data_IF_920786339420
#
_entry.id   IF_920786339420
#
_cell.length_a   1.000
_cell.length_b   1.000
_cell.length_c   1.000
_cell.angle_alpha   90.00
_cell.angle_beta   90.00
_cell.angle_gamma   90.00
#
_symmetry.space_group_name_H-M   'P 1'
#
loop_
_entity.id
_entity.type
_entity.pdbx_description
1 polymer ?
#
# COMPACT_ATOMS: atom_id res chain seq x y z
N UNK A 1 7.45 12.82 19.98
CA UNK A 1 6.82 11.33 19.42
C UNK A 1 6.09 11.80 18.33
N UNK A 2 5.63 11.72 17.41
CA UNK A 2 4.32 11.75 16.96
C UNK A 2 2.93 11.29 17.55
N UNK A 3 2.10 12.09 17.76
CA UNK A 3 0.92 12.05 18.03
C UNK A 3 -0.47 11.66 17.45
N UNK A 4 -1.29 10.39 17.46
CA UNK A 4 -2.14 10.30 17.41
C UNK A 4 -3.44 11.46 17.02
N UNK A 5 -3.25 12.83 16.96
CA UNK A 5 -4.14 13.65 16.99
C UNK A 5 -3.26 14.28 15.89
N UNK A 6 -2.33 14.44 16.13
CA UNK A 6 -1.35 15.36 14.38
C UNK A 6 -1.26 14.28 13.34
N UNK A 7 -1.01 13.23 13.61
CA UNK A 7 -1.53 11.90 12.57
C UNK A 7 -2.32 12.18 11.50
N UNK A 8 -4.07 12.59 12.29
CA UNK A 8 -5.44 12.40 12.02
C UNK A 8 -5.16 13.96 11.54
N UNK A 9 -5.04 15.32 11.53
CA UNK A 9 -4.94 16.64 10.93
C UNK A 9 -4.17 16.26 9.49
N UNK A 10 -3.23 15.60 9.45
CA UNK A 10 -2.51 15.11 8.25
C UNK A 10 -3.44 14.75 7.40
N UNK A 11 -3.96 13.71 7.96
CA UNK A 11 -4.78 12.37 6.85
C UNK A 11 -5.80 13.56 6.48
N UNK A 12 -6.29 14.29 7.20
CA UNK A 12 -7.51 15.49 6.83
C UNK A 12 -7.02 16.21 5.91
N UNK A 13 -5.70 16.35 5.69
CA UNK A 13 -5.22 17.42 5.12
C UNK A 13 -5.40 19.23 5.96
N UNK A 14 -5.47 18.58 7.06
CA UNK A 14 -5.60 20.06 7.67
C UNK A 14 -4.54 20.94 7.84
N UNK A 15 -3.31 20.44 8.33
CA UNK A 15 -1.97 20.81 8.18
C UNK A 15 -1.50 19.87 7.63
N UNK A 16 -0.45 20.93 6.65
CA UNK A 16 0.47 20.18 5.33
C UNK A 16 1.58 19.46 6.08
N UNK A 17 1.84 18.27 5.99
CA UNK A 17 3.41 17.65 5.68
C UNK A 17 4.46 17.86 5.50
N UNK A 18 5.22 18.38 6.66
CA UNK A 18 6.75 19.07 5.95
C UNK A 18 7.58 17.65 5.79
N UNK A 19 8.94 18.14 4.82
CA UNK A 19 9.88 17.04 4.93
C UNK A 19 10.29 16.88 5.54
N UNK A 20 10.79 17.29 7.23
CA UNK A 20 11.21 16.30 8.21
C UNK A 20 10.39 15.87 8.75
N UNK A 21 9.15 16.34 8.99
CA UNK A 21 7.47 15.75 9.95
C UNK A 21 7.73 14.13 8.74
N UNK A 22 8.03 13.94 7.73
CA UNK A 22 7.47 12.77 6.60
C UNK A 22 8.57 12.30 6.44
N UNK A 23 10.00 12.57 6.74
CA UNK A 23 11.30 11.55 7.01
C UNK A 23 10.76 10.67 8.38
N UNK A 24 10.42 11.52 9.64
CA UNK A 24 10.22 11.27 10.86
C UNK A 24 9.02 10.14 11.07
N UNK A 25 8.15 10.06 9.96
CA UNK A 25 6.65 9.12 10.26
C UNK A 25 7.54 7.77 9.14
N UNK A 26 7.97 8.07 8.41
CA UNK A 26 8.80 6.98 7.46
C UNK A 26 9.47 6.14 8.09
N UNK A 27 10.11 6.95 8.91
CA UNK A 27 11.56 5.61 10.00
C UNK A 27 10.52 5.29 10.93
N UNK A 28 9.11 5.44 11.33
CA UNK A 28 8.65 5.23 12.56
C UNK A 28 7.89 4.19 12.16
N UNK A 29 7.21 3.82 10.78
CA UNK A 29 6.40 3.07 10.67
C UNK A 29 7.32 1.90 9.24
N UNK A 30 8.48 2.45 9.46
CA UNK A 30 9.64 1.73 8.49
C UNK A 30 9.76 1.65 6.96
N UNK A 31 8.88 2.82 6.10
CA UNK A 31 8.79 2.51 5.12
C UNK A 31 9.78 3.90 4.39
N UNK A 32 9.59 3.84 3.18
CA UNK A 32 10.05 4.78 2.08
C UNK A 32 9.32 5.86 2.48
N UNK A 33 9.95 7.30 1.65
CA UNK A 33 9.15 8.49 1.31
C UNK A 33 8.20 7.80 0.19
N UNK A 34 8.85 7.54 -0.72
CA UNK A 34 7.56 7.16 -1.92
C UNK A 34 6.37 6.06 -1.19
N UNK A 35 6.79 5.30 -0.70
CA UNK A 35 5.75 4.14 -0.19
C UNK A 35 4.62 5.38 0.74
N UNK A 36 5.20 6.51 1.51
CA UNK A 36 3.93 7.17 2.71
C UNK A 36 3.75 8.41 1.49
N UNK A 37 4.14 8.89 0.35
CA UNK A 37 3.21 9.52 -0.60
C UNK A 37 2.59 8.72 -1.91
N UNK A 38 2.50 7.74 -1.32
CA UNK A 38 2.15 7.12 -2.65
C UNK A 38 2.78 6.86 -4.00
N UNK A 39 3.99 7.13 -4.18
CA UNK A 39 4.58 6.80 -5.05
C UNK A 39 5.36 5.80 -5.48
N UNK A 40 5.55 4.71 -4.68
CA UNK A 40 6.12 3.55 -5.01
C UNK A 40 5.76 2.72 -6.01
N UNK A 41 6.43 1.96 -6.64
CA UNK A 41 6.09 1.29 -7.93
C UNK A 41 4.93 -0.02 -7.83
N UNK A 42 4.93 -0.19 -6.63
CA UNK A 42 3.86 -1.79 -6.18
C UNK A 42 2.76 -0.47 -5.63
N UNK A 43 1.91 -0.42 -6.37
CA UNK A 43 0.46 -0.27 -6.49
C UNK A 43 0.25 -1.66 -5.60
N UNK A 44 -0.46 -1.71 -4.17
CA UNK A 44 -0.97 -3.22 -4.26
C UNK A 44 -1.88 -3.67 -4.89
N UNK A 45 -1.31 -4.99 -5.35
CA UNK A 45 -2.94 -5.30 -6.26
C UNK A 45 -4.49 -5.33 -5.74
N UNK A 46 -4.92 -4.65 -5.81
CA UNK A 46 -6.23 -4.65 -4.98
C UNK A 46 -6.86 -4.93 -5.84
N UNK A 47 -7.64 -6.14 -5.85
CA UNK A 47 -8.03 -7.10 -6.46
C UNK A 47 -9.47 -7.31 -5.31
N UNK A 48 -10.74 -6.85 -5.63
CA UNK A 48 -11.50 -6.69 -4.84
C UNK A 48 -12.84 -7.64 -5.25
N UNK A 49 -13.26 -7.99 -3.93
CA UNK A 49 -14.01 -9.41 -3.87
C UNK A 49 -14.99 -9.53 -5.48
N UNK A 50 -15.71 -8.44 -5.59
CA UNK A 50 -16.46 -8.66 -6.88
C UNK A 50 -15.36 -9.06 -8.20
N UNK A 51 -14.58 -8.29 -8.62
CA UNK A 51 -13.88 -8.74 -9.18
C UNK A 51 -13.18 -10.31 -9.15
N UNK A 52 -13.41 -11.03 -8.47
CA UNK A 52 -12.85 -12.61 -7.94
C UNK A 52 -13.84 -13.15 -8.27
N UNK A 53 -15.01 -13.00 -8.17
CA UNK A 53 -16.58 -13.71 -8.29
C UNK A 53 -16.78 -13.41 -9.45
N UNK A 54 -16.49 -12.37 -10.42
CA UNK A 54 -16.35 -12.54 -12.10
C UNK A 54 -15.59 -13.09 -12.63
N UNK A 55 -14.82 -13.98 -12.07
CA UNK A 55 -13.65 -14.83 -12.66
C UNK A 55 -13.97 -16.00 -13.21
N UNK A 56 -14.24 -15.97 -14.34
CA UNK A 56 -14.32 -18.15 -14.29
C UNK A 56 -13.14 -18.73 -13.68
N UNK A 57 -13.56 -20.14 -13.94
CA UNK A 57 -13.05 -21.25 -13.26
C UNK A 57 -11.18 -21.15 -14.26
N UNK A 58 -11.25 -21.33 -15.14
CA UNK A 58 -10.22 -21.17 -15.97
C UNK A 58 -8.96 -19.77 -15.93
N UNK A 59 -9.85 -18.72 -15.44
CA UNK A 59 -8.76 -17.71 -14.93
C UNK A 59 -8.79 -17.45 -13.97
N UNK A 60 -9.21 -18.31 -12.77
CA UNK A 60 -9.00 -18.35 -11.46
C UNK A 60 -7.79 -19.19 -11.45
N UNK A 61 -7.43 -20.40 -11.99
CA UNK A 61 -6.54 -21.76 -12.31
C UNK A 61 -5.36 -21.02 -12.79
N UNK A 62 -5.57 -19.75 -13.87
CA UNK A 62 -4.39 -18.71 -14.34
C UNK A 62 -3.86 -17.98 -13.45
N UNK A 63 -4.70 -17.19 -12.31
CA UNK A 63 -4.53 -16.42 -11.38
C UNK A 63 -3.73 -17.39 -9.86
N UNK A 64 -3.86 -18.27 -9.44
CA UNK A 64 -3.35 -19.40 -8.97
C UNK A 64 -2.22 -19.01 -9.07
N UNK A 65 -1.88 -19.86 -10.63
CA UNK A 65 -0.43 -20.76 -10.83
C UNK A 65 0.42 -19.27 -10.92
N UNK A 66 0.26 -17.88 -11.35
CA UNK A 66 0.87 -17.13 -11.26
C UNK A 66 1.14 -16.50 -10.03
N UNK A 67 0.01 -16.62 -9.17
CA UNK A 67 0.90 -16.13 -7.53
C UNK A 67 1.76 -17.06 -6.98
N UNK A 68 1.83 -18.28 -7.62
CA UNK A 68 2.78 -19.35 -6.98
C UNK A 68 4.22 -19.34 -7.64
N UNK A 69 3.60 -18.98 -9.22
CA UNK A 69 5.01 -18.42 -9.77
C UNK A 69 5.71 -17.74 -9.25
N UNK A 70 5.27 -16.29 -8.52
CA UNK A 70 5.69 -15.19 -7.66
C UNK A 70 6.31 -15.44 -6.59
N UNK A 71 5.06 -16.69 -5.42
CA UNK A 71 5.83 -16.92 -4.47
C UNK A 71 7.47 -17.34 -4.34
N UNK A 72 7.57 -18.18 -5.53
CA UNK A 72 8.26 -19.16 -5.69
C UNK A 72 10.04 -18.37 -6.31
N UNK A 73 9.67 -17.00 -6.62
CA UNK A 73 10.97 -16.32 -7.64
C UNK A 73 11.89 -15.40 -6.39
N UNK A 74 11.38 -15.55 -5.19
CA UNK A 74 11.99 -15.40 -3.82
C UNK A 74 12.73 -16.41 -3.61
#
# INVERSE_FOLDING_TARGET
>A
MLSQSMVSKIERGITRLDLTLAIRIADFYKVSLDYLFGRGEEKPLRISEETIAQLSDAEKDEMLLAIIKQLNKK
#
